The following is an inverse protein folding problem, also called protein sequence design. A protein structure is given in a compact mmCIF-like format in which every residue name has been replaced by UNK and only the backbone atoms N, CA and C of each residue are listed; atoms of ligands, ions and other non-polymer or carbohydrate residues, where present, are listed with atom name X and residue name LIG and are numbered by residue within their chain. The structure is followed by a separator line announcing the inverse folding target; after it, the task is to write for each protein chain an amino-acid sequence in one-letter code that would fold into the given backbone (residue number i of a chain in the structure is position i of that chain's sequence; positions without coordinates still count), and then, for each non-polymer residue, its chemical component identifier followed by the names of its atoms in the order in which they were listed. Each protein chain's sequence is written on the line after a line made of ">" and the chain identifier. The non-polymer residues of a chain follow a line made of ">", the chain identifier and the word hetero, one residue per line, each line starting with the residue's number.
data_IF_922348337101
#
_entry.id   IF_922348337101
#
_cell.length_a   1.000
_cell.length_b   1.000
_cell.length_c   1.000
_cell.angle_alpha   90.00
_cell.angle_beta   90.00
_cell.angle_gamma   90.00
#
_symmetry.space_group_name_H-M   'P 1'
#
loop_
_entity.id
_entity.type
_entity.pdbx_description
1 polymer ?
#
# COMPACT_ATOMS: atom_id res chain seq x y z
N UNK A 1 -3.14 -8.31 5.23
CA UNK A 1 -3.18 -9.13 4.04
C UNK A 1 -3.24 -10.62 3.69
N UNK A 2 -3.25 -11.19 4.90
CA UNK A 2 -2.81 -12.75 4.76
C UNK A 2 -4.36 -13.40 4.34
N UNK A 3 -6.02 -12.66 4.82
CA UNK A 3 -7.27 -12.98 4.66
C UNK A 3 -7.24 -12.57 2.64
N UNK A 4 -6.31 -11.88 2.07
CA UNK A 4 -6.04 -11.49 0.72
C UNK A 4 -5.38 -12.95 -0.03
N UNK A 5 -4.58 -13.79 0.75
CA UNK A 5 -3.81 -14.71 -0.09
C UNK A 5 -4.45 -15.93 0.85
N UNK A 6 -5.51 -16.39 0.00
CA UNK A 6 -6.07 -17.73 0.98
C UNK A 6 -5.17 -19.09 0.95
N UNK A 7 -4.03 -18.87 -0.03
CA UNK A 7 -3.18 -20.18 -0.47
C UNK A 7 -2.13 -19.89 0.44
N UNK A 8 -2.10 -18.48 1.29
CA UNK A 8 -0.32 -18.35 1.98
C UNK A 8 -0.77 -19.74 3.05
N UNK A 9 -0.11 -20.54 3.76
CA UNK A 9 0.40 -21.24 4.83
C UNK A 9 -0.48 -20.60 5.91
N UNK A 10 -0.24 -19.31 6.35
CA UNK A 10 -0.53 -18.96 7.68
C UNK A 10 -2.15 -18.43 7.25
N UNK A 11 -2.66 -18.59 6.22
CA UNK A 11 -4.43 -17.97 6.12
C UNK A 11 -5.28 -18.38 7.02
N UNK A 12 -5.17 -19.90 7.07
CA UNK A 12 -5.99 -20.51 8.63
C UNK A 12 -6.15 -20.34 9.71
N UNK A 13 -4.59 -19.65 10.07
CA UNK A 13 -3.81 -19.30 11.08
C UNK A 13 -4.73 -17.98 11.25
N UNK A 14 -4.61 -17.19 10.37
CA UNK A 14 -5.14 -15.76 10.87
C UNK A 14 -6.94 -15.54 10.67
N UNK A 15 -7.47 -16.48 10.07
CA UNK A 15 -8.93 -16.55 10.08
C UNK A 15 -9.41 -17.18 11.60
N UNK A 16 -8.75 -17.91 12.25
CA UNK A 16 -8.65 -18.41 13.42
C UNK A 16 -9.26 -17.60 14.19
N UNK A 17 -7.51 -16.56 13.98
CA UNK A 17 -7.37 -15.69 15.11
C UNK A 17 -8.59 -14.53 14.58
N UNK A 18 -8.76 -14.10 13.70
CA UNK A 18 -9.68 -13.51 13.86
C UNK A 18 -11.25 -13.52 14.12
N UNK A 19 -11.45 -14.80 14.08
CA UNK A 19 -12.79 -14.92 14.60
C UNK A 19 -12.43 -15.33 16.27
N UNK A 20 -11.58 -15.56 16.80
CA UNK A 20 -11.95 -15.44 18.23
C UNK A 20 -11.45 -14.03 18.71
N UNK A 21 -10.76 -13.31 18.25
CA UNK A 21 -10.73 -11.92 18.57
C UNK A 21 -11.58 -11.11 18.59
N UNK A 22 -13.10 -11.51 17.63
CA UNK A 22 -14.27 -10.60 17.20
C UNK A 22 -15.61 -11.49 17.10
N UNK A 23 -15.26 -12.27 18.10
CA UNK A 23 -16.54 -13.75 17.78
C UNK A 23 -17.65 -13.83 17.12
N UNK A 24 -16.77 -13.42 15.69
CA UNK A 24 -17.60 -13.61 14.33
C UNK A 24 -17.28 -15.33 13.70
N UNK A 25 -18.31 -15.83 13.47
CA UNK A 25 -17.91 -17.52 12.73
C UNK A 25 -17.31 -17.02 11.44
N UNK A 26 -16.60 -17.69 10.80
CA UNK A 26 -16.13 -17.28 9.46
C UNK A 26 -16.17 -18.62 9.03
N UNK A 27 -17.09 -18.96 7.82
CA UNK A 27 -17.30 -19.83 7.62
C UNK A 27 -17.31 -19.74 6.12
N UNK A 28 -17.55 -18.51 5.40
CA UNK A 28 -17.82 -17.90 3.98
C UNK A 28 -17.22 -16.57 4.16
N UNK A 29 -17.56 -16.25 3.17
CA UNK A 29 -16.80 -14.45 2.48
C UNK A 29 -17.43 -13.72 3.45
N UNK A 30 -19.06 -13.61 3.71
CA UNK A 30 -19.89 -13.05 4.46
C UNK A 30 -19.42 -12.74 5.62
N UNK A 31 -19.24 -13.92 6.04
CA UNK A 31 -18.28 -14.14 7.93
C UNK A 31 -17.13 -13.28 7.77
N UNK A 32 -16.31 -13.43 7.05
CA UNK A 32 -15.05 -12.81 7.14
C UNK A 32 -15.53 -11.34 6.64
N UNK A 33 -16.08 -10.67 5.88
CA UNK A 33 -16.30 -9.41 5.80
C UNK A 33 -17.48 -8.77 6.60
N UNK A 34 -17.77 -9.52 7.43
CA UNK A 34 -18.13 -9.16 9.13
C UNK A 34 -17.49 -9.16 10.50
N UNK A 35 -16.72 -10.16 10.39
CA UNK A 35 -15.64 -10.20 11.04
C UNK A 35 -14.37 -8.73 11.02
N UNK A 36 -13.96 -8.96 9.75
CA UNK A 36 -13.26 -7.54 9.33
C UNK A 36 -13.96 -6.34 9.60
N UNK A 37 -15.61 -5.73 9.63
CA UNK A 37 -16.59 -4.71 9.96
C UNK A 37 -15.64 -4.41 11.56
N UNK A 38 -15.86 -5.91 12.36
CA UNK A 38 -16.03 -5.82 14.05
C UNK A 38 -14.82 -5.11 14.12
N UNK A 39 -13.47 -6.04 13.33
CA UNK A 39 -12.24 -5.42 13.64
C UNK A 39 -11.73 -4.26 13.01
N UNK A 40 -12.60 -3.59 12.17
CA UNK A 40 -12.00 -2.14 11.81
C UNK A 40 -13.23 -0.89 12.64
N UNK A 41 -14.24 -1.40 13.44
CA UNK A 41 -15.11 -0.78 14.55
C UNK A 41 -14.23 -0.72 15.77
N UNK A 42 -13.35 -1.17 16.06
CA UNK A 42 -12.47 -1.29 17.31
C UNK A 42 -10.96 -0.62 16.96
N UNK A 43 -10.73 -0.81 15.34
CA UNK A 43 -9.45 0.20 15.39
C UNK A 43 -9.77 1.45 15.12
N UNK A 44 -10.84 1.85 14.73
CA UNK A 44 -11.47 3.56 14.04
C UNK A 44 -11.63 3.84 15.96
N UNK A 45 -12.10 3.14 17.18
CA UNK A 45 -12.14 3.68 18.13
C UNK A 45 -10.47 3.71 18.93
N UNK A 46 -10.20 2.67 18.57
CA UNK A 46 -8.81 3.38 19.03
C UNK A 46 -8.04 4.32 17.96
N UNK A 47 -8.67 5.41 17.49
CA UNK A 47 -7.90 6.40 16.67
C UNK A 47 -7.74 5.88 15.26
N UNK A 48 -7.46 4.32 14.65
CA UNK A 48 -6.79 4.20 13.42
C UNK A 48 -7.58 4.74 12.28
N UNK A 49 -6.74 5.44 11.30
CA UNK A 49 -6.78 6.18 10.43
C UNK A 49 -6.55 5.87 9.26
N UNK A 50 -5.67 5.11 8.91
CA UNK A 50 -4.95 4.45 7.86
C UNK A 50 -4.88 2.80 7.80
N UNK A 51 -5.76 2.25 6.96
CA UNK A 51 -5.27 0.77 6.77
C UNK A 51 -4.30 0.60 5.35
N UNK A 52 -2.97 -0.57 5.90
CA UNK A 52 -2.14 -0.91 4.77
C UNK A 52 -2.17 -2.05 4.32
N UNK A 53 -2.04 -2.31 3.19
CA UNK A 53 -2.25 -3.69 2.19
C UNK A 53 -0.68 -3.78 1.44
N UNK A 54 -0.10 -4.89 1.40
CA UNK A 54 1.02 -5.14 0.78
C UNK A 54 0.44 -6.22 -0.03
N UNK A 55 0.89 -6.53 -1.25
CA UNK A 55 0.48 -7.08 -2.15
C UNK A 55 2.11 -7.16 -3.61
N UNK A 56 2.34 -8.46 -3.75
CA UNK A 56 2.90 -8.87 -4.82
C UNK A 56 2.59 -7.90 -5.73
N UNK A 57 1.41 -8.04 -6.51
CA UNK A 57 0.81 -7.08 -7.65
C UNK A 57 -0.67 -7.29 -7.39
N UNK A 58 -1.30 -6.73 -7.88
CA UNK A 58 -2.92 -6.50 -8.84
C UNK A 58 -3.27 -7.22 -10.57
N UNK A 59 -4.03 -8.41 -10.11
CA UNK A 59 -3.80 -8.71 -11.34
C UNK A 59 -5.50 -8.95 -11.61
N UNK A 60 -5.61 -8.53 -13.32
CA UNK A 60 -7.17 -8.65 -13.52
C UNK A 60 -7.21 -10.33 -13.58
N UNK A 61 -8.26 -10.49 -13.27
CA UNK A 61 -9.46 -11.69 -13.55
C UNK A 61 -8.61 -12.73 -12.57
N UNK A 62 -7.34 -12.75 -12.32
CA UNK A 62 -6.79 -13.99 -11.48
C UNK A 62 -7.45 -14.26 -10.26
N UNK A 63 -7.90 -13.52 -9.47
CA UNK A 63 -8.75 -14.01 -7.60
C UNK A 63 -9.93 -12.72 -7.27
N UNK A 64 -10.86 -13.21 -7.79
CA UNK A 64 -11.86 -13.36 -7.74
C UNK A 64 -12.35 -12.55 -5.87
N UNK A 65 -12.10 -13.97 -5.26
CA UNK A 65 -12.20 -13.25 -3.46
C UNK A 65 -11.06 -11.86 -3.45
N UNK A 66 -10.00 -11.97 -3.93
CA UNK A 66 -8.89 -10.75 -3.46
C UNK A 66 -9.57 -9.68 -3.62
N UNK A 67 -10.20 -9.80 -5.08
CA UNK A 67 -10.89 -8.19 -5.39
C UNK A 67 -12.24 -7.80 -4.75
N UNK A 68 -12.73 -8.71 -4.23
CA UNK A 68 -13.97 -8.57 -4.00
C UNK A 68 -13.49 -8.08 -1.73
N UNK A 69 -12.75 -8.82 -1.62
CA UNK A 69 -12.29 -8.42 -0.54
C UNK A 69 -11.98 -7.19 -0.76
N UNK A 70 -10.91 -6.95 -1.27
CA UNK A 70 -10.13 -5.55 -1.72
C UNK A 70 -11.29 -4.25 -2.06
N UNK A 71 -12.10 -4.26 -2.70
CA UNK A 71 -13.11 -3.44 -3.15
C UNK A 71 -14.34 -3.79 -1.54
N UNK A 72 -14.58 -4.43 -1.19
CA UNK A 72 -15.57 -4.30 0.21
C UNK A 72 -14.71 -3.52 1.12
N UNK A 73 -13.34 -3.80 1.46
CA UNK A 73 -12.66 -2.72 2.26
C UNK A 73 -12.29 -1.09 1.54
N UNK A 74 -12.16 -1.09 0.57
CA UNK A 74 -11.94 0.07 0.43
C UNK A 74 -13.61 0.97 0.57
N UNK A 75 -14.66 0.34 0.12
CA UNK A 75 -15.61 1.02 0.70
C UNK A 75 -16.02 0.95 2.08
N UNK A 76 -15.22 0.13 3.18
CA UNK A 76 -15.17 0.39 4.22
C UNK A 76 -15.05 1.39 4.87
N UNK A 77 -13.81 1.36 4.13
CA UNK A 77 -12.38 2.92 4.34
C UNK A 77 -13.00 4.22 4.36
N UNK A 78 -13.74 4.24 3.70
CA UNK A 78 -14.35 5.27 2.31
C UNK A 78 -15.41 5.74 3.68
N UNK A 79 -16.29 4.51 3.89
CA UNK A 79 -17.48 4.99 4.98
C UNK A 79 -16.78 5.26 6.33
N UNK A 80 -15.59 4.80 6.80
CA UNK A 80 -14.83 5.23 7.77
C UNK A 80 -14.04 6.51 7.89
N UNK A 81 -13.81 7.44 6.94
CA UNK A 81 -13.10 8.47 6.57
C UNK A 81 -11.70 7.61 6.43
N UNK A 82 -11.24 6.41 6.68
CA UNK A 82 -10.01 5.56 6.55
C UNK A 82 -9.01 6.01 5.10
N UNK A 83 -7.79 6.37 5.17
CA UNK A 83 -6.98 5.98 4.04
C UNK A 83 -6.63 4.43 3.56
N UNK A 84 -6.75 4.16 2.53
CA UNK A 84 -6.32 3.29 2.34
C UNK A 84 -5.15 2.96 1.24
N UNK A 85 -4.18 2.18 1.88
CA UNK A 85 -2.80 2.35 1.78
C UNK A 85 -2.11 1.16 0.44
N UNK A 86 -1.93 0.88 -0.89
CA UNK A 86 -1.46 -0.13 -1.26
C UNK A 86 0.38 0.00 -1.46
N UNK A 87 0.60 -0.77 -1.09
CA UNK A 87 2.35 -1.53 -1.08
C UNK A 87 2.40 -2.47 -2.13
N UNK A 88 2.77 -2.15 -3.57
CA UNK A 88 2.59 -3.04 -4.71
C UNK A 88 4.61 -3.40 -5.07
N UNK A 89 4.86 -4.59 -5.39
CA UNK A 89 5.61 -5.30 -6.07
C UNK A 89 6.80 -6.03 -5.66
N UNK A 90 6.99 -6.50 -4.31
CA UNK A 90 7.52 -7.56 -3.64
C UNK A 90 7.79 -8.97 -4.37
N UNK A 91 8.65 -9.05 -4.27
CA UNK A 91 8.53 -10.75 -4.64
C UNK A 91 9.24 -11.34 -3.28
N UNK A 92 8.49 -11.97 -2.25
CA UNK A 92 9.17 -12.27 -1.38
C UNK A 92 9.99 -13.95 -1.30
N UNK A 93 10.72 -13.90 -0.23
CA UNK A 93 11.53 -14.90 0.20
C UNK A 93 12.56 -15.94 -1.05
N UNK A 94 12.87 -14.94 -2.09
CA UNK A 94 13.19 -15.95 -3.00
C UNK A 94 14.51 -16.91 -3.07
N UNK A 95 14.98 -16.10 -1.62
CA UNK A 95 16.18 -17.25 -1.20
C UNK A 95 16.45 -18.28 -1.05
N UNK A 96 16.31 -19.30 -0.87
CA UNK A 96 15.54 -20.73 -0.08
C UNK A 96 16.50 -21.10 1.16
N UNK A 97 18.53 -20.58 0.55
CA UNK A 97 19.03 -20.91 2.14
C UNK A 97 18.51 -19.77 3.09
N UNK A 98 18.07 -18.71 2.53
CA UNK A 98 17.98 -17.31 3.73
C UNK A 98 16.46 -18.19 4.91
N UNK A 99 15.76 -18.26 3.69
CA UNK A 99 14.37 -19.05 4.17
C UNK A 99 14.25 -20.14 4.78
N UNK A 100 15.60 -20.67 4.66
CA UNK A 100 15.71 -21.90 5.69
C UNK A 100 16.49 -21.73 7.39
N UNK A 101 17.41 -21.01 7.07
CA UNK A 101 18.26 -20.37 8.07
C UNK A 101 17.33 -19.44 9.25
N UNK A 102 16.88 -18.32 8.02
CA UNK A 102 16.14 -16.91 9.47
C UNK A 102 14.27 -17.03 9.10
N UNK A 103 14.39 -17.65 8.13
CA UNK A 103 12.32 -17.68 8.15
C UNK A 103 11.72 -16.50 7.10
N UNK A 104 10.90 -16.42 7.20
CA UNK A 104 10.33 -15.69 6.36
C UNK A 104 9.98 -13.90 6.79
N UNK A 105 10.09 -13.22 6.10
CA UNK A 105 10.37 -11.45 6.35
C UNK A 105 11.34 -11.29 6.68
N UNK A 106 12.66 -11.81 6.94
CA UNK A 106 13.78 -11.79 7.06
C UNK A 106 15.08 -10.78 6.17
N UNK A 107 14.03 -10.76 5.28
CA UNK A 107 14.89 -9.58 4.60
C UNK A 107 15.83 -10.43 2.61
N UNK A 108 15.32 -11.21 2.66
CA UNK A 108 15.27 -12.50 1.07
C UNK A 108 14.22 -12.08 0.06
N UNK A 109 13.91 -10.83 -0.08
CA UNK A 109 12.72 -10.27 -0.77
C UNK A 109 13.80 -9.23 -1.76
N UNK A 110 13.09 -9.16 -3.48
CA UNK A 110 13.52 -8.99 -4.40
C UNK A 110 12.98 -7.75 -5.10
N UNK A 111 12.79 -6.93 -6.03
CA UNK A 111 11.66 -5.93 -6.77
C UNK A 111 11.46 -7.11 -7.60
N UNK A 112 10.04 -6.64 -7.65
CA UNK A 112 9.49 -7.20 -8.87
C UNK A 112 8.35 -6.80 -10.02
N UNK A 113 8.05 -7.18 -10.72
CA UNK A 113 6.79 -6.09 -11.83
C UNK A 113 5.46 -5.61 -10.60
N UNK A 114 5.24 -4.98 -10.58
CA UNK A 114 4.08 -4.52 -9.28
C UNK A 114 2.85 -4.93 -9.87
N UNK A 115 2.36 -4.56 -10.85
CA UNK A 115 0.70 -4.35 -11.71
C UNK A 115 0.95 -4.76 -12.95
N UNK A 116 -0.36 -5.61 -13.35
CA UNK A 116 -1.11 -4.88 -14.59
C UNK A 116 -1.55 -3.61 -14.38
N UNK A 117 -0.87 -2.70 -14.80
CA UNK A 117 -1.43 -0.91 -15.09
C UNK A 117 -2.93 -0.87 -15.50
N UNK A 118 -3.49 -1.62 -16.35
CA UNK A 118 -4.95 -2.27 -16.26
C UNK A 118 -6.10 -2.00 -15.27
N UNK A 119 -5.33 -3.22 -14.74
CA UNK A 119 -5.78 -4.01 -13.33
C UNK A 119 -6.11 -3.33 -12.35
N UNK A 120 -4.96 -2.06 -11.72
CA UNK A 120 -4.86 -1.15 -11.21
C UNK A 120 -6.28 -0.04 -11.29
N UNK A 121 -6.04 0.40 -12.51
CA UNK A 121 -7.32 1.24 -13.19
C UNK A 121 -8.70 1.01 -12.74
N UNK A 122 -8.55 -0.58 -13.66
CA UNK A 122 -9.74 -1.19 -13.34
C UNK A 122 -10.55 -1.17 -11.76
N UNK A 123 -9.72 -1.46 -10.89
CA UNK A 123 -9.84 -1.72 -9.73
C UNK A 123 -10.04 0.03 -9.38
N UNK A 124 -9.46 0.84 -9.50
CA UNK A 124 -10.27 1.92 -8.78
C UNK A 124 -11.18 2.44 -9.53
N UNK A 125 -11.44 2.42 -10.48
CA UNK A 125 -12.51 2.87 -11.19
C UNK A 125 -13.88 1.79 -10.73
N UNK A 126 -13.77 0.49 -10.21
CA UNK A 126 -14.40 -0.22 -9.40
C UNK A 126 -15.16 0.38 -8.35
N UNK A 127 -13.74 1.37 -7.43
CA UNK A 127 -14.11 1.72 -6.21
C UNK A 127 -15.07 2.74 -6.62
N UNK A 128 -14.52 3.87 -7.83
CA UNK A 128 -15.53 5.08 -7.57
C UNK A 128 -16.86 5.10 -8.15
N UNK A 129 -17.26 3.39 -8.97
CA UNK A 129 -18.39 3.88 -9.40
C UNK A 129 -19.20 2.78 -8.16
N UNK A 130 -18.79 2.16 -7.84
CA UNK A 130 -19.28 1.81 -6.52
C UNK A 130 -19.69 2.19 -5.44
N UNK A 131 -19.74 3.66 -5.06
CA UNK A 131 -20.31 4.84 -4.25
C UNK A 131 -19.03 5.50 -4.20
N UNK A 132 -17.90 5.61 -4.33
CA UNK A 132 -17.11 6.74 -4.37
C UNK A 132 -15.47 5.74 -3.60
N UNK A 133 -14.39 6.24 -4.30
CA UNK A 133 -13.27 6.14 -3.58
C UNK A 133 -12.66 7.08 -2.10
N UNK A 134 -12.34 5.49 -1.36
CA UNK A 134 -11.62 6.19 -0.63
C UNK A 134 -10.62 7.06 -0.55
N UNK A 135 -9.65 7.76 0.55
CA UNK A 135 -8.16 7.93 0.07
C UNK A 135 -7.37 6.89 -0.18
N UNK A 136 -6.97 7.45 -1.21
CA UNK A 136 -5.70 5.90 -1.23
C UNK A 136 -4.70 6.63 -1.62
N UNK A 137 -3.40 5.45 -1.19
CA UNK A 137 -2.18 6.21 -1.33
C UNK A 137 -1.48 4.87 -2.23
N UNK A 138 -0.95 4.84 -3.43
CA UNK A 138 -0.14 3.78 -4.06
C UNK A 138 1.05 4.15 -3.49
N UNK A 139 2.19 2.92 -3.54
CA UNK A 139 3.33 2.80 -3.21
C UNK A 139 3.79 1.58 -4.16
N UNK A 140 4.77 1.74 -5.23
CA UNK A 140 5.34 1.54 -5.96
C UNK A 140 6.59 0.56 -5.41
N UNK A 141 6.87 -0.86 -5.56
CA UNK A 141 8.44 -1.23 -5.41
C UNK A 141 9.69 -0.82 -6.28
N UNK A 142 9.01 -1.46 -7.52
CA UNK A 142 9.67 -1.39 -8.99
C UNK A 142 9.56 0.57 -9.40
N UNK A 143 11.21 1.09 -9.20
CA UNK A 143 11.09 2.56 -10.09
C UNK A 143 11.00 2.57 -11.26
N UNK A 144 10.96 1.26 -11.95
CA UNK A 144 10.49 1.27 -13.98
C UNK A 144 8.65 1.88 -13.76
N UNK A 145 8.29 1.66 -12.85
CA UNK A 145 6.34 2.38 -12.84
C UNK A 145 6.31 3.26 -12.29
N UNK A 146 7.21 3.91 -11.91
CA UNK A 146 6.92 5.18 -10.90
C UNK A 146 5.97 6.34 -12.04
N UNK A 147 6.02 6.22 -13.21
CA UNK A 147 5.14 6.89 -14.19
C UNK A 147 3.85 6.70 -14.13
N UNK A 148 4.01 5.06 -13.99
CA UNK A 148 2.49 4.48 -14.10
C UNK A 148 1.54 5.03 -13.10
N UNK A 149 2.24 4.74 -11.45
CA UNK A 149 1.61 4.75 -10.65
C UNK A 149 0.98 6.66 -10.15
N UNK A 150 2.35 7.50 -10.69
CA UNK A 150 2.03 8.78 -10.57
C UNK A 150 0.86 9.61 -11.81
N UNK A 151 0.66 8.81 -12.83
CA UNK A 151 -0.22 9.63 -13.87
C UNK A 151 -1.74 8.98 -13.45
N UNK A 152 -1.24 7.40 -12.69
CA UNK A 152 -2.59 6.89 -12.23
C UNK A 152 -3.10 7.78 -11.28
N UNK A 153 -2.50 8.19 -10.06
CA UNK A 153 -2.71 8.89 -9.09
C UNK A 153 -3.37 9.93 -9.66
N UNK A 154 -2.68 10.93 -10.74
CA UNK A 154 -3.62 12.23 -11.10
C UNK A 154 -4.81 11.82 -12.02
N UNK A 155 -4.94 10.88 -12.44
CA UNK A 155 -6.39 10.52 -12.96
C UNK A 155 -7.57 10.61 -12.14
N UNK A 156 -7.36 9.36 -11.11
CA UNK A 156 -8.19 9.40 -9.80
C UNK A 156 -7.89 10.90 -8.59
N UNK A 157 -7.24 12.17 -8.90
CA UNK A 157 -7.39 13.03 -8.21
C UNK A 157 -8.67 13.72 -7.91
N UNK A 158 -8.67 14.03 -6.55
CA UNK A 158 -7.99 14.45 -5.37
C UNK A 158 -7.87 12.90 -4.74
N UNK A 159 -8.36 12.15 -5.11
CA UNK A 159 -8.91 11.03 -3.71
C UNK A 159 -7.52 10.26 -4.15
N UNK A 160 -6.38 9.88 -5.24
CA UNK A 160 -5.44 8.73 -5.09
C UNK A 160 -4.31 9.89 -5.11
N UNK A 161 -3.15 9.23 -4.34
CA UNK A 161 -2.00 9.95 -4.25
C UNK A 161 -0.77 9.03 -4.78
N UNK A 162 0.02 9.71 -5.43
CA UNK A 162 1.62 8.50 -5.50
C UNK A 162 2.37 8.92 -4.35
N UNK A 163 2.36 7.73 -3.09
CA UNK A 163 3.19 7.68 -2.44
C UNK A 163 4.43 7.73 -2.38
N UNK A 164 5.13 7.92 -0.94
CA UNK A 164 6.86 8.45 -1.01
C UNK A 164 7.31 6.95 -1.60
N UNK A 165 8.66 7.57 -1.76
CA UNK A 165 10.03 6.74 -2.14
C UNK A 165 9.97 5.34 -1.16
N UNK A 166 9.81 3.91 -1.22
CA UNK A 166 9.77 3.07 -0.38
C UNK A 166 10.54 1.69 -0.39
N UNK A 167 10.85 1.52 0.59
CA UNK A 167 12.03 0.27 1.00
C UNK A 167 13.11 0.20 0.18
N UNK A 168 13.37 -0.18 -0.81
CA UNK A 168 14.14 -0.49 -1.86
C UNK A 168 14.54 1.21 -2.56
N UNK A 169 13.64 1.95 -2.71
CA UNK A 169 13.76 3.72 -3.52
C UNK A 169 14.04 4.55 -2.39
N UNK A 170 13.99 4.23 -0.79
CA UNK A 170 14.05 4.58 0.01
C UNK A 170 15.64 5.25 0.01
N UNK A 171 16.01 5.85 -0.55
CA UNK A 171 17.80 6.41 -1.14
C UNK A 171 17.79 7.89 -1.69
N UNK A 172 18.74 8.15 -1.41
CA UNK A 172 18.99 9.54 -1.97
C UNK A 172 18.82 9.95 -3.62
N UNK A 173 19.01 8.59 -4.68
CA UNK A 173 18.48 8.59 -5.83
C UNK A 173 17.14 8.53 -5.78
N UNK A 174 16.20 7.09 -5.31
CA UNK A 174 15.25 6.64 -5.36
C UNK A 174 14.20 8.17 -4.83
N UNK A 175 14.56 8.51 -3.64
CA UNK A 175 13.81 9.72 -2.88
C UNK A 175 13.92 11.09 -4.26
N UNK A 176 14.71 11.61 -4.59
CA UNK A 176 14.72 12.44 -5.83
C UNK A 176 14.43 12.13 -6.87
N UNK A 177 13.95 10.68 -7.51
CA UNK A 177 13.89 10.80 -8.61
C UNK A 177 12.08 10.52 -8.44
N UNK A 178 11.66 9.82 -7.39
CA UNK A 178 10.05 9.95 -6.90
C UNK A 178 9.68 11.44 -6.69
N UNK A 179 10.62 12.39 -5.97
CA UNK A 179 10.21 13.71 -6.41
C UNK A 179 9.98 14.69 -7.61
N UNK A 180 10.45 14.26 -8.89
CA UNK A 180 11.11 14.74 -9.91
C UNK A 180 9.49 14.44 -10.93
N UNK A 181 9.36 13.02 -10.16
CA UNK A 181 8.35 11.70 -10.94
C UNK A 181 7.03 13.00 -10.76
N UNK A 182 6.72 13.23 -9.41
CA UNK A 182 5.52 13.38 -8.97
C UNK A 182 5.14 15.05 -9.29
N UNK A 183 6.62 15.76 -8.89
CA UNK A 183 6.02 16.95 -9.70
C UNK A 183 5.80 17.63 -10.96
N UNK A 184 6.40 16.59 -11.65
CA UNK A 184 6.11 16.52 -13.40
C UNK A 184 4.99 15.98 -13.88
N UNK A 185 3.60 15.27 -12.90
CA UNK A 185 2.75 14.62 -13.38
C UNK A 185 1.80 15.43 -12.04
N UNK A 186 2.08 15.56 -11.17
CA UNK A 186 1.15 15.76 -10.11
C UNK A 186 1.37 17.16 -9.24
N UNK A 187 0.74 17.25 -8.07
CA UNK A 187 1.31 18.22 -7.11
C UNK A 187 1.47 17.99 -5.31
N UNK A 188 2.86 18.35 -5.40
CA UNK A 188 3.62 18.15 -4.32
C UNK A 188 3.35 18.02 -3.29
N UNK A 189 2.35 19.37 -3.07
CA UNK A 189 1.46 19.58 -1.73
C UNK A 189 0.33 19.13 -1.17
N UNK A 190 0.00 17.71 -2.07
CA UNK A 190 -0.91 17.31 -1.88
C UNK A 190 0.20 15.83 -1.65
N UNK A 191 0.79 15.68 -1.35
CA UNK A 191 1.74 14.24 -1.07
C UNK A 191 1.46 14.24 0.53
N UNK A 192 1.52 12.95 0.64
CA UNK A 192 1.58 12.65 2.21
C UNK A 192 2.67 12.82 3.07
N UNK A 193 3.93 13.04 2.22
CA UNK A 193 5.65 12.86 2.23
C UNK A 193 6.03 11.82 2.73
N UNK A 194 6.90 11.37 3.21
CA UNK A 194 7.80 10.19 3.51
C UNK A 194 6.70 9.26 5.17
N UNK A 195 7.05 8.50 4.44
CA UNK A 195 6.90 6.83 5.49
C UNK A 195 8.76 6.12 5.55
N UNK A 196 8.54 5.60 6.73
CA UNK A 196 9.62 4.75 6.43
C UNK A 196 9.70 3.53 6.72
N UNK A 197 8.30 2.62 6.92
CA UNK A 197 7.65 1.42 6.79
C UNK A 197 8.68 0.69 7.23
N UNK A 198 9.32 1.20 8.65
CA UNK A 198 10.25 0.06 9.19
C UNK A 198 10.26 -0.13 10.62
N UNK A 199 10.36 -1.36 10.98
CA UNK A 199 10.33 -1.80 12.76
C UNK A 199 11.50 -1.55 13.41
N UNK A 200 12.51 -0.81 12.75
CA UNK A 200 13.89 -0.48 13.46
C UNK A 200 13.81 1.06 14.02
N UNK A 201 14.05 1.36 15.36
CA UNK A 201 13.87 2.36 15.93
C UNK A 201 15.25 3.34 15.56
N UNK A 202 15.65 2.80 14.84
CA UNK A 202 17.14 3.58 13.72
C UNK A 202 16.76 4.21 12.28
N UNK A 203 15.28 3.79 12.14
CA UNK A 203 14.66 4.60 10.97
C UNK A 203 14.27 6.13 11.35
N UNK A 204 13.78 6.20 12.37
CA UNK A 204 13.36 7.58 13.26
C UNK A 204 14.03 8.61 12.07
N UNK A 205 15.39 8.95 11.82
CA UNK A 205 16.16 9.70 11.58
C UNK A 205 15.74 10.16 10.08
N UNK A 206 15.37 8.88 9.47
CA UNK A 206 14.98 9.19 7.85
C UNK A 206 14.39 9.83 7.72
N UNK A 207 13.72 10.41 8.40
CA UNK A 207 12.13 12.03 8.23
C UNK A 207 12.89 12.86 7.74
N UNK A 208 14.41 13.34 8.66
CA UNK A 208 15.41 14.40 9.11
C UNK A 208 15.69 14.12 7.39
N UNK A 209 16.34 12.93 7.55
CA UNK A 209 17.18 12.77 5.79
C UNK A 209 16.00 13.29 4.58
N UNK A 210 14.87 13.00 4.85
CA UNK A 210 13.91 13.35 4.06
C UNK A 210 13.94 14.54 3.88
N UNK A 211 13.59 15.20 4.72
CA UNK A 211 13.61 16.91 4.50
C UNK A 211 14.51 17.64 3.98
N UNK A 212 15.89 17.10 4.54
CA UNK A 212 16.58 18.08 3.91
C UNK A 212 16.97 17.54 2.40
N UNK A 213 16.55 16.31 1.85
CA UNK A 213 16.60 16.13 0.46
C UNK A 213 15.23 17.05 -0.33
N UNK A 214 14.04 16.91 0.68
CA UNK A 214 12.98 17.42 0.00
C UNK A 214 13.70 19.17 -0.40
N UNK A 215 14.19 20.20 0.95
CA UNK A 215 14.37 21.33 1.24
C UNK A 215 15.01 21.69 0.44
N UNK A 216 15.96 20.77 0.22
CA UNK A 216 17.36 21.18 -1.03
C UNK A 216 17.05 21.32 -2.39
N UNK A 217 15.84 20.19 -2.56
CA UNK A 217 15.13 20.24 -4.03
C UNK A 217 14.52 21.36 -4.24
N UNK A 218 13.87 21.85 -3.31
CA UNK A 218 12.89 23.09 -3.05
C UNK A 218 13.48 24.35 -3.32
N UNK A 219 14.49 24.58 -3.09
CA UNK A 219 15.70 25.22 -2.64
C UNK A 219 16.34 25.61 -3.94
N UNK A 220 16.99 24.98 -4.94
CA UNK A 220 17.17 24.97 -6.39
C UNK A 220 15.97 25.61 -7.16
N UNK A 221 14.58 25.08 -6.94
CA UNK A 221 13.23 25.01 -7.41
C UNK A 221 13.35 26.88 -7.60
N UNK A 222 13.39 27.38 -6.18
CA UNK A 222 13.23 29.35 -5.65
C UNK A 222 14.75 29.64 -6.34
N UNK A 223 15.70 29.16 -5.90
CA UNK A 223 17.02 29.86 -6.31
C UNK A 223 17.04 29.72 -8.32
N UNK A 224 16.54 29.00 -8.90
CA UNK A 224 16.72 28.91 -10.32
C UNK A 224 15.16 29.20 -11.40
N UNK A 225 14.12 29.98 -10.49
CA UNK A 225 13.06 30.60 -11.27
C UNK A 225 12.99 32.02 -10.96
#
# INVERSE_FOLDING_TARGET
>A
DRYLEPEHPGARKHLSRLAESTGVAIADIDGLKHALCVALDHFQACGCVVADHGLSCLRGGADEVREQLLLFLGEEYRRRGMVMQLHLGPIRDQSPRLLETVGHDAGGDSVGATSDPAALGHFLAKLESGGGLPRVILYNLNPAESAVFSTMAVNFAPQVQYGAAWWFNDTLRGINAQLDELMETGLLAHSAGMLTDSRSFTSFPRHEYYRRILCAKLGKLVDGG
#
